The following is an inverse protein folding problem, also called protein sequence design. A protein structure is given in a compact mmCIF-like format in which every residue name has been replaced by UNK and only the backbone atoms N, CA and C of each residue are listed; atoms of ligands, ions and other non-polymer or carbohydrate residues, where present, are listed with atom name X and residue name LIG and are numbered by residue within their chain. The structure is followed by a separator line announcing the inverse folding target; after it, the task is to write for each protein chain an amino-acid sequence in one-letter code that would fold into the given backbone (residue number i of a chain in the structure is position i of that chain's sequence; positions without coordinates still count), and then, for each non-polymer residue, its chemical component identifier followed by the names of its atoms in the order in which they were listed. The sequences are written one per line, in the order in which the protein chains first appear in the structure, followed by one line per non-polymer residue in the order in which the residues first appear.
data_IF_388520357635
#
_entry.id   IF_388520357635
#
_cell.length_a   1.000
_cell.length_b   1.000
_cell.length_c   1.000
_cell.angle_alpha   90.00
_cell.angle_beta   90.00
_cell.angle_gamma   90.00
#
_symmetry.space_group_name_H-M   'P 1'
#
loop_
_entity.id
_entity.type
_entity.pdbx_description
1 polymer ?
#
# COMPACT_ATOMS: atom_id res chain seq x y z
N UNK A 1 40.91 19.99 -2.98
CA UNK A 1 41.14 18.30 -3.28
C UNK A 1 39.60 18.82 -4.07
N UNK A 2 39.56 18.68 -5.72
CA UNK A 2 38.35 18.30 -5.77
C UNK A 2 38.59 17.50 -6.99
N UNK A 3 39.32 16.79 -7.57
CA UNK A 3 39.97 15.39 -7.65
C UNK A 3 39.33 14.39 -7.04
N UNK A 4 39.34 14.10 -5.64
CA UNK A 4 39.29 12.95 -4.75
C UNK A 4 37.61 12.71 -4.58
N UNK A 5 36.63 14.15 -4.58
CA UNK A 5 35.26 14.69 -4.39
C UNK A 5 34.63 14.01 -5.68
N UNK A 6 34.94 13.99 -7.11
CA UNK A 6 34.50 13.51 -7.97
C UNK A 6 34.56 12.16 -8.48
N UNK A 7 35.78 11.69 -8.00
CA UNK A 7 35.66 9.94 -7.78
C UNK A 7 34.68 9.32 -7.16
N UNK A 8 34.05 10.06 -6.01
CA UNK A 8 32.87 9.61 -5.27
C UNK A 8 31.65 9.70 -5.42
N UNK A 9 31.14 10.58 -6.81
CA UNK A 9 29.50 11.21 -7.42
C UNK A 9 29.54 9.69 -7.64
N UNK A 10 30.18 8.76 -8.80
CA UNK A 10 29.66 7.48 -8.84
C UNK A 10 28.87 6.27 -8.51
N UNK A 11 29.55 6.14 -6.86
CA UNK A 11 29.29 5.67 -5.82
C UNK A 11 27.96 6.07 -5.17
N UNK A 12 27.85 7.26 -5.04
CA UNK A 12 26.99 7.50 -4.26
C UNK A 12 25.60 7.74 -5.06
N UNK A 13 25.65 7.74 -6.15
CA UNK A 13 24.50 7.98 -7.27
C UNK A 13 24.16 6.47 -7.34
N UNK A 14 24.98 5.43 -6.77
CA UNK A 14 24.21 4.50 -7.53
C UNK A 14 23.70 3.67 -5.77
N UNK A 15 23.82 4.60 -4.83
CA UNK A 15 23.59 4.10 -2.97
C UNK A 15 22.37 5.08 -3.28
N UNK A 16 22.50 6.10 -3.35
CA UNK A 16 20.92 6.95 -3.83
C UNK A 16 19.85 6.72 -4.83
N UNK A 17 20.40 6.60 -6.01
CA UNK A 17 18.88 5.52 -6.85
C UNK A 17 18.79 3.92 -6.14
N UNK A 18 19.68 3.47 -5.55
CA UNK A 18 19.73 2.01 -4.71
C UNK A 18 18.58 2.29 -4.01
N UNK A 19 18.66 3.43 -3.05
CA UNK A 19 17.84 3.85 -1.65
C UNK A 19 16.83 4.46 -2.61
N UNK A 20 16.31 5.49 -3.13
CA UNK A 20 15.39 5.51 -4.05
C UNK A 20 14.35 4.49 -4.29
N UNK A 21 15.13 3.40 -4.91
CA UNK A 21 14.37 2.38 -5.59
C UNK A 21 13.43 1.24 -4.70
N UNK A 22 14.34 0.99 -3.35
CA UNK A 22 14.00 0.62 -2.28
C UNK A 22 12.34 1.20 -1.70
N UNK A 23 12.75 2.81 -1.73
CA UNK A 23 11.51 3.36 -1.15
C UNK A 23 10.06 3.05 -2.02
N UNK A 24 10.51 3.31 -3.60
CA UNK A 24 9.42 3.16 -4.64
C UNK A 24 8.75 1.63 -3.69
N UNK A 25 9.65 0.63 -4.00
CA UNK A 25 9.08 -0.87 -4.02
C UNK A 25 8.33 -1.13 -2.52
N UNK A 26 8.59 -0.27 -2.03
CA UNK A 26 7.87 -0.19 -0.49
C UNK A 26 6.97 0.07 -0.59
N UNK A 27 7.02 1.61 -0.96
CA UNK A 27 5.34 2.26 -1.07
C UNK A 27 4.08 1.19 -2.44
N UNK A 28 4.68 0.68 -3.61
CA UNK A 28 4.20 -0.11 -3.80
C UNK A 28 3.85 -1.16 -3.55
N UNK A 29 4.50 -1.85 -2.69
CA UNK A 29 3.94 -3.05 -1.97
C UNK A 29 3.04 -2.54 -1.38
N UNK A 30 2.98 -1.53 -0.15
CA UNK A 30 2.10 -1.15 0.82
C UNK A 30 0.99 -0.95 0.14
N UNK A 31 0.78 -0.25 -1.21
CA UNK A 31 -0.36 0.01 -1.89
C UNK A 31 -1.29 -1.22 -2.57
N UNK A 32 -0.14 -1.82 -2.99
CA UNK A 32 -1.32 -3.45 -3.52
C UNK A 32 -1.78 -4.06 -2.27
N UNK A 33 -0.88 -3.75 -1.03
CA UNK A 33 -1.17 -4.57 0.11
C UNK A 33 -2.58 -4.59 0.48
N UNK A 34 -2.80 -3.16 0.47
CA UNK A 34 -3.99 -2.29 0.82
C UNK A 34 -5.30 -2.16 -0.15
N UNK A 35 -4.62 -2.39 -1.40
CA UNK A 35 -5.72 -2.59 -2.44
C UNK A 35 -6.43 -4.35 -2.23
N UNK A 36 -5.91 -4.91 -2.33
CA UNK A 36 -5.70 -6.85 -1.69
C UNK A 36 -7.15 -6.89 -0.96
N UNK A 37 -6.65 -5.96 0.85
CA UNK A 37 -7.50 -6.08 1.66
C UNK A 37 -8.68 -5.40 1.02
N UNK A 38 -8.64 -4.56 0.76
CA UNK A 38 -10.09 -3.89 -0.12
C UNK A 38 -10.62 -4.62 -1.16
N UNK A 39 -10.36 -5.02 -2.17
CA UNK A 39 -10.88 -6.03 -2.91
C UNK A 39 -11.40 -6.83 -2.42
N UNK A 40 -11.07 -7.93 -1.18
CA UNK A 40 -11.52 -8.79 -0.55
C UNK A 40 -12.47 -8.46 0.67
N UNK A 41 -12.74 -7.21 1.49
CA UNK A 41 -13.90 -6.80 1.45
C UNK A 41 -14.94 -6.54 0.59
N UNK A 42 -14.66 -5.61 -0.28
CA UNK A 42 -15.62 -5.55 -1.25
C UNK A 42 -16.21 -7.35 -1.72
N UNK A 43 -16.01 -7.75 -2.17
CA UNK A 43 -16.07 -9.45 -2.29
C UNK A 43 -16.91 -9.56 -1.06
N UNK A 44 -16.47 -10.09 0.29
CA UNK A 44 -17.32 -10.05 1.21
C UNK A 44 -18.63 -9.10 1.93
N UNK A 45 -18.63 -7.80 1.33
CA UNK A 45 -19.83 -7.40 1.68
C UNK A 45 -20.77 -7.31 -0.02
N UNK A 46 -20.61 -8.33 -0.85
CA UNK A 46 -21.09 -8.76 -1.99
C UNK A 46 -21.36 -10.11 -1.60
N UNK A 47 -21.10 -10.83 -0.42
CA UNK A 47 -21.54 -11.91 0.00
C UNK A 47 -22.69 -11.56 0.64
N UNK A 48 -22.89 -10.51 1.59
CA UNK A 48 -24.04 -10.50 2.40
C UNK A 48 -23.89 -10.86 3.44
N UNK A 49 -23.12 -11.82 3.98
CA UNK A 49 -23.19 -12.69 5.27
C UNK A 49 -22.73 -11.37 6.55
N UNK A 50 -21.52 -10.90 6.33
CA UNK A 50 -20.82 -10.40 7.59
C UNK A 50 -21.64 -8.55 7.40
N UNK A 51 -21.27 -8.55 8.66
CA UNK A 51 -21.29 -6.77 8.93
C UNK A 51 -20.51 -6.61 8.60
N UNK A 52 -20.32 -4.68 9.03
CA UNK A 52 -18.78 -4.37 8.65
C UNK A 52 -17.98 -4.49 9.72
N UNK A 53 -18.30 -5.02 11.10
CA UNK A 53 -17.11 -5.33 12.10
C UNK A 53 -16.17 -6.60 11.74
N UNK A 54 -17.31 -7.19 11.02
CA UNK A 54 -16.68 -8.66 11.16
C UNK A 54 -15.82 -8.73 9.95
N UNK A 55 -16.12 -7.72 8.67
CA UNK A 55 -15.45 -7.38 7.27
C UNK A 55 -13.77 -6.65 7.71
N UNK A 56 -14.24 -5.87 8.89
CA UNK A 56 -13.02 -5.05 9.33
C UNK A 56 -12.28 -6.17 9.78
N UNK A 57 -12.44 -6.86 10.53
CA UNK A 57 -11.72 -7.55 11.27
C UNK A 57 -10.98 -8.57 10.65
N UNK A 58 -11.56 -9.27 9.44
CA UNK A 58 -11.17 -10.31 8.82
C UNK A 58 -10.29 -10.03 7.24
N UNK A 59 -10.45 -8.16 6.98
CA UNK A 59 -9.34 -7.68 5.93
C UNK A 59 -8.53 -6.99 6.93
N UNK A 60 -8.37 -6.84 8.26
CA UNK A 60 -7.88 -5.84 8.74
C UNK A 60 -7.75 -4.37 8.40
N UNK A 61 -8.75 -3.97 8.30
CA UNK A 61 -9.22 -2.69 7.45
C UNK A 61 -9.80 -1.96 8.42
N UNK A 62 -10.10 -0.95 8.58
CA UNK A 62 -10.72 0.40 9.64
C UNK A 62 -11.84 0.12 9.47
N UNK A 63 -13.04 0.18 10.34
CA UNK A 63 -14.85 -0.11 10.22
C UNK A 63 -15.10 0.95 8.99
N UNK A 64 -14.80 1.99 9.69
CA UNK A 64 -14.90 3.46 8.33
C UNK A 64 -15.12 3.19 7.01
N UNK A 65 -13.65 2.56 6.76
CA UNK A 65 -13.23 2.05 5.29
C UNK A 65 -14.49 1.09 4.93
N UNK A 66 -14.83 0.11 5.66
CA UNK A 66 -15.57 -1.17 5.18
C UNK A 66 -16.78 -0.22 4.86
N UNK A 67 -17.36 0.41 5.63
CA UNK A 67 -18.49 1.55 5.61
C UNK A 67 -19.01 2.01 4.42
N UNK A 68 -17.65 2.80 4.09
CA UNK A 68 -17.37 3.64 3.15
C UNK A 68 -17.79 2.54 1.72
N UNK A 69 -16.98 1.77 1.61
CA UNK A 69 -17.26 0.66 0.60
C UNK A 69 -18.71 -0.11 0.25
N UNK A 70 -19.13 -0.46 1.49
CA UNK A 70 -20.47 -0.63 1.56
C UNK A 70 -21.01 0.36 0.68
N UNK A 71 -21.45 1.52 1.31
CA UNK A 71 -22.18 2.51 0.57
C UNK A 71 -21.74 2.57 -1.23
N UNK A 72 -20.38 2.38 -1.52
CA UNK A 72 -19.99 2.34 -2.98
C UNK A 72 -20.02 1.14 -3.41
N UNK A 73 -20.83 -0.18 -3.05
CA UNK A 73 -21.14 -0.66 -3.39
C UNK A 73 -22.48 -1.05 -3.56
N UNK A 74 -23.67 -0.12 -3.29
CA UNK A 74 -24.76 0.08 -2.92
C UNK A 74 -25.43 1.18 -4.38
N UNK A 75 -24.44 2.01 -4.95
CA UNK A 75 -24.47 2.57 -6.56
C UNK A 75 -24.17 2.07 -7.70
#
# INVERSE_FOLDING_TARGET
MLAERIKKWPERWIEEGRQEGRQEALHEAEARVLETKRETARNLIKLGVLNDEQIAQATGLMVEDVVRLRAESRH
#
